data_IF_848426395409
#
_entry.id   IF_848426395409
#
_cell.length_a   1.000
_cell.length_b   1.000
_cell.length_c   1.000
_cell.angle_alpha   90.00
_cell.angle_beta   90.00
_cell.angle_gamma   90.00
#
_symmetry.space_group_name_H-M   'P 1'
#
loop_
_entity.id
_entity.type
_entity.pdbx_description
1 polymer ?
#
# COMPACT_ATOMS: atom_id res chain seq x y z
N UNK A 1 21.87 -18.80 -6.55
CA UNK A 1 21.57 -17.27 -6.33
C UNK A 1 20.00 -17.48 -7.55
N UNK A 2 19.47 -16.44 -6.98
CA UNK A 2 18.27 -16.45 -7.46
C UNK A 2 18.50 -14.78 -8.39
N UNK A 3 17.90 -15.39 -9.92
CA UNK A 3 17.90 -14.08 -10.46
C UNK A 3 17.11 -13.25 -10.19
N UNK A 4 17.31 -12.04 -11.15
CA UNK A 4 16.57 -10.53 -11.47
C UNK A 4 14.86 -11.08 -11.57
N UNK A 5 14.70 -12.07 -12.96
CA UNK A 5 13.35 -11.94 -13.49
C UNK A 5 13.12 -12.81 -12.62
N UNK A 6 13.38 -13.84 -11.64
CA UNK A 6 12.63 -14.71 -10.82
C UNK A 6 12.06 -13.91 -9.72
N UNK A 7 12.92 -13.09 -9.60
CA UNK A 7 12.54 -11.85 -8.15
C UNK A 7 11.20 -11.54 -8.71
N UNK A 8 11.72 -10.55 -9.59
CA UNK A 8 10.01 -9.99 -10.34
C UNK A 8 8.99 -11.12 -10.48
N UNK A 9 9.31 -12.34 -10.74
CA UNK A 9 7.96 -13.00 -10.81
C UNK A 9 7.63 -13.58 -9.50
N UNK A 10 8.26 -13.60 -8.40
CA UNK A 10 7.53 -14.05 -7.59
C UNK A 10 7.25 -12.73 -6.82
N UNK A 11 8.01 -11.64 -6.71
CA UNK A 11 6.93 -10.28 -6.42
C UNK A 11 5.96 -9.83 -6.94
N UNK A 12 5.59 -10.04 -8.15
CA UNK A 12 4.62 -9.99 -8.56
C UNK A 12 3.33 -10.61 -8.41
N UNK A 13 3.84 -12.27 -8.47
CA UNK A 13 2.73 -12.85 -8.00
C UNK A 13 2.18 -13.06 -6.22
N UNK A 14 2.85 -13.03 -5.66
CA UNK A 14 2.69 -12.56 -4.06
C UNK A 14 1.73 -11.48 -3.70
N UNK A 15 2.44 -10.34 -4.84
CA UNK A 15 1.49 -8.95 -5.15
C UNK A 15 0.05 -8.91 -5.38
N UNK A 16 0.43 -9.89 -6.52
CA UNK A 16 -1.31 -10.39 -6.76
C UNK A 16 -2.25 -11.13 -6.10
N UNK A 17 -1.61 -11.48 -5.04
CA UNK A 17 -2.89 -11.96 -4.00
C UNK A 17 -4.33 -11.16 -3.87
N UNK A 18 -5.78 -11.84 -4.10
CA UNK A 18 -6.56 -10.86 -4.44
C UNK A 18 -7.11 -10.60 -2.92
N UNK A 19 -6.85 -10.26 -2.13
CA UNK A 19 -7.44 -10.47 -0.57
C UNK A 19 -8.91 -9.76 -0.13
N UNK A 20 -9.20 -8.62 -1.31
CA UNK A 20 -10.38 -7.66 -1.09
C UNK A 20 -11.62 -8.81 -1.85
N UNK A 21 -10.96 -9.29 -3.07
CA UNK A 21 -11.84 -9.64 -3.82
C UNK A 21 -12.52 -10.99 -3.22
N UNK A 22 -11.90 -11.89 -2.59
CA UNK A 22 -11.51 -13.12 -1.42
C UNK A 22 -12.46 -12.73 -0.33
N UNK A 23 -12.72 -11.49 0.28
CA UNK A 23 -13.12 -10.97 1.11
C UNK A 23 -14.66 -11.09 1.10
N UNK A 24 -14.80 -10.22 -0.08
CA UNK A 24 -16.27 -9.87 -1.02
C UNK A 24 -16.93 -11.23 -1.16
N UNK A 25 -16.28 -12.15 -1.89
CA UNK A 25 -16.71 -13.46 -2.37
C UNK A 25 -16.97 -13.87 -1.10
N UNK A 26 -16.06 -14.38 -0.34
CA UNK A 26 -16.35 -15.84 1.13
C UNK A 26 -17.50 -15.46 1.86
N UNK A 27 -17.28 -13.54 2.23
CA UNK A 27 -18.50 -13.26 3.50
C UNK A 27 -19.84 -12.73 2.55
N UNK A 28 -19.92 -12.46 1.30
CA UNK A 28 -20.88 -11.91 0.95
C UNK A 28 -21.30 -12.53 -0.56
N UNK A 29 -20.66 -13.08 -1.17
CA UNK A 29 -20.71 -13.39 -2.42
C UNK A 29 -21.05 -12.48 -3.86
N UNK A 30 -20.23 -11.36 -3.48
CA UNK A 30 -19.94 -9.82 -4.01
C UNK A 30 -18.82 -9.80 -4.70
N UNK A 31 -18.47 -9.48 -5.90
CA UNK A 31 -17.45 -8.79 -6.28
C UNK A 31 -17.27 -7.00 -5.63
N UNK A 32 -16.14 -6.81 -5.31
CA UNK A 32 -15.95 -5.74 -4.43
C UNK A 32 -15.29 -4.78 -5.36
N UNK A 33 -15.02 -5.26 -6.56
CA UNK A 33 -15.15 -4.26 -7.72
C UNK A 33 -15.83 -3.55 -8.59
N UNK A 34 -17.68 -4.01 -8.01
CA UNK A 34 -18.56 -3.41 -8.86
C UNK A 34 -19.83 -2.99 -7.36
N UNK A 35 -18.93 -2.71 -6.41
CA UNK A 35 -19.60 -2.03 -5.41
C UNK A 35 -18.91 -0.70 -4.75
N UNK A 36 -19.78 0.09 -3.76
CA UNK A 36 -18.99 1.11 -3.24
C UNK A 36 -17.87 1.58 -4.25
N UNK A 37 -16.91 1.99 -3.20
CA UNK A 37 -16.13 2.81 -4.50
C UNK A 37 -15.23 2.23 -5.61
N UNK A 38 -15.56 0.75 -5.56
CA UNK A 38 -15.54 0.07 -6.76
C UNK A 38 -13.91 -0.64 -6.53
N UNK A 39 -13.07 0.42 -5.63
CA UNK A 39 -11.48 -0.16 -4.80
C UNK A 39 -11.12 -1.92 -4.59
N UNK A 40 -10.60 -2.33 -4.99
CA UNK A 40 -9.73 -3.41 -4.48
C UNK A 40 -9.11 -3.25 -3.13
N UNK A 41 -9.78 -2.66 -2.29
CA UNK A 41 -8.88 -2.24 -1.16
C UNK A 41 -9.52 -2.20 0.37
N UNK A 42 -8.41 -2.45 1.25
CA UNK A 42 -9.42 -2.29 3.04
C UNK A 42 -10.30 -1.35 3.11
N UNK A 43 -10.75 -0.52 2.80
CA UNK A 43 -11.69 0.81 3.01
C UNK A 43 -12.84 0.59 2.01
N UNK A 44 -12.72 0.01 1.48
CA UNK A 44 -14.05 -0.41 0.30
C UNK A 44 -14.41 -2.07 1.14
N UNK A 45 -13.92 -2.71 1.57
CA UNK A 45 -14.23 -3.74 2.47
C UNK A 45 -15.11 -3.47 3.50
N UNK A 46 -14.28 -2.46 4.16
CA UNK A 46 -14.92 -2.39 5.47
C UNK A 46 -16.24 -1.39 4.94
N UNK A 47 -16.74 -1.18 4.10
CA UNK A 47 -17.89 -0.24 4.00
C UNK A 47 -18.86 -1.33 3.57
N UNK A 48 -18.80 -2.38 2.54
CA UNK A 48 -19.21 -3.00 1.56
C UNK A 48 -19.19 -4.73 2.62
N UNK A 49 -18.19 -5.08 2.97
CA UNK A 49 -18.34 -6.22 3.48
C UNK A 49 -18.04 -6.59 5.27
N UNK A 50 -17.50 -5.72 5.89
CA UNK A 50 -17.10 -5.78 7.30
C UNK A 50 -15.85 -5.27 8.12
N UNK A 51 -16.16 -4.94 9.08
CA UNK A 51 -15.01 -4.09 9.96
C UNK A 51 -13.33 -5.80 10.12
N UNK A 52 -13.84 -6.68 10.60
CA UNK A 52 -12.79 -7.88 10.45
C UNK A 52 -12.67 -8.29 9.31
N UNK A 53 -13.07 -8.19 8.09
CA UNK A 53 -12.50 -8.50 6.88
C UNK A 53 -11.90 -7.56 6.15
N UNK A 54 -12.22 -5.77 6.32
CA UNK A 54 -11.18 -5.07 6.21
C UNK A 54 -10.40 -5.10 6.76
N UNK A 55 -9.52 -5.57 8.36
CA UNK A 55 -8.32 -5.78 8.91
C UNK A 55 -8.33 -7.10 8.42
N UNK A 56 -8.42 -8.12 7.95
CA UNK A 56 -7.87 -8.84 7.08
C UNK A 56 -7.58 -8.81 6.05
N UNK A 57 -7.63 -8.03 5.21
CA UNK A 57 -7.29 -7.48 4.34
C UNK A 57 -6.41 -6.03 4.12
N UNK A 58 -6.55 -5.97 5.05
CA UNK A 58 -4.79 -4.84 5.46
C UNK A 58 -4.05 -5.37 5.54
N UNK A 59 -4.10 -6.11 6.58
CA UNK A 59 -2.96 -7.27 6.95
C UNK A 59 -2.32 -8.22 5.94
N UNK A 60 -3.68 -8.72 5.05
CA UNK A 60 -2.62 -9.35 3.68
C UNK A 60 -2.40 -8.65 2.53
N UNK A 61 -2.57 -7.41 2.71
CA UNK A 61 -2.18 -6.64 1.72
C UNK A 61 -0.98 -5.82 2.01
N UNK A 62 -1.08 -5.47 3.42
CA UNK A 62 0.59 -5.08 4.26
C UNK A 62 1.69 -6.41 4.21
N UNK A 63 1.12 -7.37 3.99
CA UNK A 63 1.81 -8.88 4.28
C UNK A 63 2.42 -9.44 3.36
N UNK A 64 1.61 -9.29 2.14
CA UNK A 64 2.09 -9.90 0.82
C UNK A 64 3.50 -8.98 0.42
N UNK A 65 3.34 -7.60 0.18
CA UNK A 65 5.08 -6.99 0.26
C UNK A 65 5.91 -7.70 0.96
N UNK A 66 5.76 -7.67 2.01
CA UNK A 66 6.88 -7.45 3.66
C UNK A 66 7.35 -9.26 2.88
N UNK A 67 6.08 -10.12 2.37
CA UNK A 67 6.38 -11.91 2.33
C UNK A 67 7.32 -11.69 1.21
N UNK A 68 6.76 -10.87 -0.19
CA UNK A 68 7.65 -11.23 -1.49
C UNK A 68 9.04 -10.65 -1.27
N UNK A 69 9.12 -9.89 -0.69
CA UNK A 69 10.49 -9.57 -0.14
C UNK A 69 11.50 -10.58 0.49
N UNK A 70 10.94 -10.93 1.73
CA UNK A 70 11.64 -12.12 2.48
C UNK A 70 11.80 -13.38 1.51
N UNK A 71 10.66 -13.88 0.95
CA UNK A 71 11.33 -15.10 0.38
C UNK A 71 12.02 -14.66 -0.42
N UNK A 72 12.29 -14.10 -1.41
CA UNK A 72 13.06 -13.25 -2.59
C UNK A 72 15.17 -13.32 -1.49
N UNK A 73 14.83 -12.37 -0.31
CA UNK A 73 15.90 -12.70 -0.15
C UNK A 73 16.33 -13.90 0.74
N UNK A 74 15.61 -14.59 1.18
CA UNK A 74 15.57 -16.04 1.84
C UNK A 74 16.59 -17.11 0.55
N UNK A 75 15.22 -17.03 -0.69
CA UNK A 75 16.40 -17.38 -2.10
C UNK A 75 17.52 -17.22 -2.34
N UNK A 76 17.62 -16.43 -2.44
CA UNK A 76 19.16 -15.34 -2.80
C UNK A 76 20.30 -15.58 -1.66
N UNK A 77 19.92 -16.38 -0.43
CA UNK A 77 20.81 -16.54 0.58
C UNK A 77 21.43 -15.35 1.09
N UNK A 78 20.60 -14.02 1.15
CA UNK A 78 20.85 -12.90 1.60
C UNK A 78 20.16 -13.01 3.33
N UNK A 79 20.81 -11.97 4.23
CA UNK A 79 20.19 -11.73 5.67
C UNK A 79 18.97 -11.10 5.03
N UNK A 80 17.79 -11.88 5.99
CA UNK A 80 16.32 -11.27 6.26
C UNK A 80 16.34 -9.85 6.77
N UNK A 81 17.48 -9.99 7.81
CA UNK A 81 17.58 -8.24 7.86
C UNK A 81 18.49 -7.85 7.41
N UNK A 82 18.96 -7.10 6.52
CA UNK A 82 20.21 -6.61 5.56
C UNK A 82 19.00 -5.24 5.30
N UNK A 83 20.92 -5.00 5.24
CA UNK A 83 20.28 -3.23 3.81
C UNK A 83 19.28 -3.01 3.05
N UNK A 84 18.98 -2.12 2.36
CA UNK A 84 18.31 -2.18 1.33
C UNK A 84 19.27 -2.28 0.01
N UNK A 85 18.55 -3.03 -0.84
CA UNK A 85 19.47 -4.12 -2.20
C UNK A 85 18.69 -3.37 -3.36
N UNK A 86 19.09 -3.35 -4.52
CA UNK A 86 18.67 -3.18 -5.99
C UNK A 86 17.53 -4.43 -5.97
N UNK A 87 17.47 -5.38 -5.76
CA UNK A 87 17.18 -7.29 -6.02
C UNK A 87 15.68 -6.67 -5.20
N UNK A 88 15.98 -6.93 -3.55
CA UNK A 88 14.65 -6.29 -2.78
C UNK A 88 13.88 -5.01 -3.59
N UNK A 89 14.36 -4.01 -3.67
CA UNK A 89 13.76 -3.13 -4.48
C UNK A 89 12.99 -3.11 -5.45
N UNK A 90 13.54 -4.22 -6.34
CA UNK A 90 12.84 -4.51 -7.57
C UNK A 90 11.69 -5.06 -7.16
N UNK A 91 11.86 -6.58 -6.07
CA UNK A 91 10.67 -7.16 -5.72
C UNK A 91 9.66 -6.41 -5.09
N UNK A 92 9.89 -5.15 -4.20
CA UNK A 92 8.81 -4.64 -3.93
C UNK A 92 8.09 -3.84 -4.74
N UNK A 93 8.82 -3.60 -5.82
CA UNK A 93 7.70 -2.74 -7.15
C UNK A 93 7.04 -3.85 -7.88
N UNK A 94 6.93 -4.95 -7.82
CA UNK A 94 6.84 -6.08 -8.61
C UNK A 94 5.48 -6.42 -7.47
N UNK A 95 5.72 -6.37 -6.31
CA UNK A 95 4.87 -6.90 -5.17
C UNK A 95 3.28 -5.68 -5.50
N UNK A 96 4.07 -4.25 -5.36
CA UNK A 96 2.96 -3.41 -5.85
C UNK A 96 2.50 -3.15 -7.07
N UNK A 97 3.11 -3.48 -8.44
CA UNK A 97 2.56 -3.34 -9.53
C UNK A 97 1.54 -5.08 -9.82
N UNK A 98 1.73 -5.81 -8.82
CA UNK A 98 1.10 -6.68 -8.72
C UNK A 98 -0.57 -6.94 -8.33
N UNK A 99 -0.08 -6.01 -7.15
CA UNK A 99 -1.35 -5.55 -6.22
C UNK A 99 -2.05 -4.55 -6.98
N UNK A 100 -1.80 -3.42 -7.98
CA UNK A 100 -2.40 -2.75 -8.94
C UNK A 100 -3.06 -3.45 -9.83
N UNK A 101 -2.49 -4.38 -10.59
CA UNK A 101 -2.64 -5.62 -11.95
C UNK A 101 -2.47 -6.06 -11.90
N UNK A 102 -3.38 -6.93 -10.97
CA UNK A 102 -3.13 -8.71 -10.37
C UNK A 102 -3.31 -9.47 -11.44
N UNK A 103 -2.95 -10.52 -11.69
CA UNK A 103 -3.23 -11.05 -12.82
C UNK A 103 -3.85 -11.83 -13.03
N UNK A 104 -4.68 -12.77 -11.82
CA UNK A 104 -5.90 -13.91 -11.10
C UNK A 104 -6.79 -12.66 -11.26
N UNK A 105 -7.29 -11.44 -11.52
CA UNK A 105 -8.43 -10.78 -11.92
C UNK A 105 -8.14 -9.71 -13.06
N UNK A 106 -8.07 -10.47 -14.30
CA UNK A 106 -7.52 -9.40 -15.52
C UNK A 106 -7.21 -8.06 -15.14
N UNK A 107 -5.86 -7.80 -14.35
CA UNK A 107 -5.53 -7.09 -13.76
C UNK A 107 -5.97 -6.07 -13.57
N UNK A 108 -7.12 -6.06 -12.98
CA UNK A 108 -8.09 -5.00 -12.39
C UNK A 108 -8.13 -5.19 -10.71
N UNK A 109 -6.74 -4.36 -10.24
CA UNK A 109 -6.66 -4.71 -8.49
C UNK A 109 -6.98 -3.31 -7.79
N UNK A 110 -6.27 -3.31 -6.79
CA UNK A 110 -6.16 -1.89 -6.14
C UNK A 110 -5.24 -1.01 -6.26
N UNK A 111 -4.74 -0.26 -5.73
CA UNK A 111 -4.41 1.29 -5.73
C UNK A 111 -2.71 0.63 -4.91
N UNK A 112 -2.32 -0.09 -4.31
CA UNK A 112 -1.64 -0.28 -4.11
C UNK A 112 -0.06 -0.01 -2.70
N UNK A 113 -1.11 1.26 -2.00
CA UNK A 113 -1.10 1.75 -0.89
C UNK A 113 -0.80 1.06 -0.07
N UNK A 114 -1.27 0.42 0.71
CA UNK A 114 -1.18 -1.02 1.69
C UNK A 114 0.28 -1.78 1.69
N UNK A 115 0.88 -2.26 0.36
CA UNK A 115 1.37 -3.13 0.09
C UNK A 115 2.63 -1.99 0.05
N UNK A 116 2.38 -1.12 -0.09
CA UNK A 116 4.00 -0.26 -0.40
C UNK A 116 4.30 0.15 0.47
N UNK A 117 3.30 0.87 1.53
CA UNK A 117 3.62 0.78 3.46
C UNK A 117 4.04 -0.42 4.16
N UNK A 118 3.47 -1.63 3.71
CA UNK A 118 4.20 -2.39 4.20
C UNK A 118 5.46 -2.89 3.79
N UNK A 119 6.26 -2.65 2.49
CA UNK A 119 7.84 -3.20 2.12
C UNK A 119 8.80 -1.74 2.98
N UNK A 120 8.21 -0.24 2.68
CA UNK A 120 8.37 0.45 3.42
C UNK A 120 8.86 0.63 5.27
N UNK A 121 8.11 0.02 5.71
CA UNK A 121 8.03 -0.14 7.03
C UNK A 121 8.66 -1.41 7.68
N UNK A 122 8.86 -2.41 6.72
CA UNK A 122 9.59 -3.50 6.73
C UNK A 122 10.80 -3.03 6.51
N UNK A 123 11.18 -2.12 5.28
CA UNK A 123 12.42 -1.92 5.04
C UNK A 123 13.27 -0.63 5.95
N UNK A 124 12.21 -0.02 6.77
CA UNK A 124 12.94 1.11 7.57
C UNK A 124 11.89 1.01 8.76
N UNK A 125 12.34 -0.36 9.61
CA UNK A 125 11.52 -0.53 10.88
C UNK A 125 11.96 0.59 11.93
N UNK A 126 13.14 1.60 11.91
CA UNK A 126 13.29 2.59 13.23
C UNK A 126 12.62 4.06 12.78
N UNK A 127 11.39 3.83 11.76
CA UNK A 127 10.77 4.71 11.38
C UNK A 127 9.37 4.48 11.68
N UNK A 128 8.79 3.65 11.85
CA UNK A 128 7.39 2.85 12.66
C UNK A 128 7.14 3.70 13.84
N UNK A 129 7.51 4.23 14.85
CA UNK A 129 7.19 4.64 16.11
C UNK A 129 6.51 6.20 15.41
N UNK A 130 7.49 7.18 14.52
CA UNK A 130 7.40 7.94 13.90
C UNK A 130 6.35 7.73 13.19
N UNK A 131 6.16 7.00 12.27
CA UNK A 131 5.06 7.10 11.35
C UNK A 131 3.79 6.63 11.68
N UNK A 132 3.36 5.48 13.09
CA UNK A 132 2.32 5.83 14.11
C UNK A 132 1.36 7.08 14.42
N UNK A 133 2.68 7.50 15.23
CA UNK A 133 2.46 9.20 15.50
C UNK A 133 1.75 10.24 14.08
N UNK A 134 2.39 10.26 12.98
CA UNK A 134 2.06 10.91 12.10
C UNK A 134 0.72 10.37 11.65
N UNK A 135 0.37 9.09 11.49
CA UNK A 135 -0.71 9.01 10.86
C UNK A 135 -1.90 9.02 12.17
N UNK A 136 -1.80 8.72 13.28
CA UNK A 136 -2.57 9.20 14.43
C UNK A 136 -3.39 10.25 14.55
N UNK A 137 -2.03 10.97 14.49
CA UNK A 137 -2.01 12.58 14.18
C UNK A 137 -3.09 13.12 13.25
N UNK A 138 -2.78 12.81 11.91
CA UNK A 138 -3.51 12.62 10.55
C UNK A 138 -5.39 11.98 11.01
N UNK A 139 -5.01 11.26 11.41
CA UNK A 139 -6.31 10.91 11.43
C UNK A 139 -7.63 11.34 12.34
N UNK A 140 -6.87 11.60 13.39
CA UNK A 140 -7.46 12.25 14.51
C UNK A 140 -7.82 13.51 13.79
N UNK A 141 -7.46 14.74 13.13
CA UNK A 141 -7.38 16.07 12.49
C UNK A 141 -8.35 15.56 11.70
N UNK A 142 -8.06 14.55 10.30
CA UNK A 142 -9.11 14.80 8.80
C UNK A 142 -9.97 13.75 8.72
N UNK A 143 -10.00 12.70 10.13
CA UNK A 143 -11.10 11.54 10.17
C UNK A 143 -11.15 10.26 8.70
N UNK A 144 -9.90 10.34 7.85
CA UNK A 144 -9.72 10.26 6.98
C UNK A 144 -9.03 9.32 6.72
N UNK A 145 -9.07 7.63 6.80
CA UNK A 145 -8.52 6.50 7.04
C UNK A 145 -7.52 6.36 5.03
N UNK A 146 -8.12 6.59 4.66
CA UNK A 146 -7.52 6.85 3.52
C UNK A 146 -6.11 8.18 3.08
N UNK A 147 -6.93 9.56 3.47
CA UNK A 147 -5.80 10.51 3.41
C UNK A 147 -4.76 10.51 4.60
N UNK A 148 -5.02 9.55 5.45
CA UNK A 148 -3.72 9.56 6.70
C UNK A 148 -2.48 8.47 6.15
N UNK A 149 -3.25 7.59 5.61
CA UNK A 149 -2.25 6.51 5.04
C UNK A 149 -1.37 6.40 3.61
N UNK A 150 -2.48 7.46 3.20
CA UNK A 150 -1.12 8.00 1.79
C UNK A 150 -0.11 9.07 2.11
N UNK A 151 -0.25 10.07 3.44
CA UNK A 151 0.32 11.12 3.82
C UNK A 151 1.62 10.26 4.10
N UNK A 152 1.45 8.61 4.89
CA UNK A 152 2.57 8.32 5.01
C UNK A 152 3.89 8.30 3.87
N UNK A 153 3.10 7.88 2.62
CA UNK A 153 4.08 7.81 1.55
C UNK A 153 4.85 9.13 0.86
N UNK A 154 3.95 10.03 1.72
CA UNK A 154 4.87 11.54 0.97
C UNK A 154 5.96 11.28 2.41
N UNK A 155 5.93 10.90 3.91
CA UNK A 155 6.55 11.16 4.65
C UNK A 155 7.83 10.26 5.22
N UNK A 156 7.53 9.34 4.11
CA UNK A 156 8.73 8.15 4.35
C UNK A 156 9.97 8.76 3.25
N UNK A 157 10.22 9.33 2.32
CA UNK A 157 11.33 10.21 1.81
C UNK A 157 12.11 10.78 2.93
N UNK A 158 11.28 11.79 3.67
CA UNK A 158 11.59 12.74 4.89
C UNK A 158 12.71 11.63 5.96
N UNK A 159 12.18 10.75 6.24
CA UNK A 159 12.10 9.70 7.16
C UNK A 159 13.56 8.78 6.90
N UNK A 160 13.49 8.38 5.60
CA UNK A 160 14.48 7.60 4.78
C UNK A 160 15.98 8.33 5.29
N UNK A 161 15.85 9.78 4.63
CA UNK A 161 17.06 10.53 4.84
C UNK A 161 17.35 11.09 5.85
N UNK A 162 16.71 11.55 7.10
CA UNK A 162 16.51 11.45 8.36
C UNK A 162 16.99 10.70 9.38
N UNK A 163 16.88 9.53 8.83
CA UNK A 163 17.41 7.93 10.23
C UNK A 163 18.09 7.42 9.09
N UNK A 164 18.46 7.19 8.02
CA UNK A 164 19.17 6.38 7.29
C UNK A 164 20.07 6.61 6.25
N UNK A 165 20.28 8.34 6.00
CA UNK A 165 21.03 8.66 4.83
C UNK A 165 22.47 7.79 5.34
N UNK A 166 23.03 8.01 6.60
CA UNK A 166 24.35 7.54 6.81
C UNK A 166 24.89 6.05 6.48
N UNK A 167 23.50 5.09 6.39
CA UNK A 167 23.78 3.63 6.47
C UNK A 167 23.61 3.08 5.44
N UNK A 168 22.20 3.74 4.30
CA UNK A 168 21.97 3.26 2.91
C UNK A 168 20.73 4.07 2.43
N UNK A 169 21.05 5.88 3.01
CA UNK A 169 19.72 6.03 2.90
C UNK A 169 18.97 6.77 1.29
N UNK A 170 20.51 7.28 0.49
CA UNK A 170 19.92 7.30 -0.99
C UNK A 170 18.83 6.71 -1.54
N UNK A 171 19.37 5.81 -1.28
CA UNK A 171 18.49 4.38 -2.20
C UNK A 171 17.36 4.23 -1.50
N UNK A 172 17.00 3.84 -0.45
CA UNK A 172 15.86 3.87 0.44
C UNK A 172 14.86 5.26 -0.15
N UNK A 173 15.47 6.46 -0.14
CA UNK A 173 14.65 7.78 -0.35
C UNK A 173 14.06 7.42 -1.70
N UNK A 174 14.94 7.39 -3.10
CA UNK A 174 15.05 7.15 -4.16
C UNK A 174 13.71 6.54 -4.67
N UNK A 175 13.72 5.41 -3.69
CA UNK A 175 13.16 3.85 -3.42
C UNK A 175 11.40 4.51 -3.46
N UNK A 176 11.44 4.91 -2.19
CA UNK A 176 10.15 6.02 -1.39
C UNK A 176 9.48 6.56 -2.52
N UNK A 177 10.36 7.76 -3.15
CA UNK A 177 10.33 8.73 -4.04
C UNK A 177 9.57 7.98 -5.13
N UNK A 178 10.17 6.89 -5.47
CA UNK A 178 9.70 6.55 -6.78
C UNK A 178 7.90 5.42 -6.47
N UNK A 179 7.85 5.26 -5.46
CA UNK A 179 6.69 4.48 -4.80
C UNK A 179 5.87 5.31 -4.52
N UNK A 180 5.94 6.25 -4.46
CA UNK A 180 5.11 7.64 -3.99
C UNK A 180 4.54 8.04 -5.12
N UNK A 181 5.46 8.40 -6.25
CA UNK A 181 4.88 9.05 -7.21
C UNK A 181 4.43 7.87 -8.14
N UNK A 182 4.49 6.36 -8.32
CA UNK A 182 3.65 5.64 -8.86
C UNK A 182 2.67 5.37 -8.20
N UNK A 183 2.21 5.34 -7.20
CA UNK A 183 1.18 5.44 -6.40
C UNK A 183 -0.07 6.84 -6.21
N UNK A 184 0.76 7.62 -6.64
CA UNK A 184 0.14 8.88 -6.89
C UNK A 184 -0.70 9.45 -8.03
N UNK A 185 -0.09 9.01 -8.42
CA UNK A 185 -0.52 8.61 -10.42
C UNK A 185 -1.64 7.69 -10.13
N UNK A 186 -1.76 6.42 -9.97
CA UNK A 186 -2.87 5.73 -9.78
C UNK A 186 -3.56 6.41 -8.62
N UNK A 187 -3.46 7.27 -7.76
CA UNK A 187 -4.38 8.01 -6.99
C UNK A 187 -5.32 9.57 -7.78
N UNK A 188 -4.69 9.70 -8.81
CA UNK A 188 -5.46 10.82 -9.41
C UNK A 188 -6.78 10.70 -9.93
N UNK A 189 -7.12 9.87 -10.96
CA UNK A 189 -8.41 9.29 -10.84
C UNK A 189 -9.60 9.47 -9.53
N UNK A 190 -9.16 9.07 -8.89
CA UNK A 190 -9.76 8.62 -7.68
C UNK A 190 -10.13 10.32 -6.93
N UNK A 191 -8.63 11.18 -6.68
CA UNK A 191 -9.21 12.85 -6.32
C UNK A 191 -9.88 13.08 -7.22
N UNK A 192 -10.02 13.21 -8.48
CA UNK A 192 -10.69 14.05 -9.60
C UNK A 192 -12.06 13.24 -9.03
N UNK A 193 -12.50 12.28 -8.67
CA UNK A 193 -14.11 11.51 -8.53
C UNK A 193 -14.52 12.61 -7.41
N UNK A 194 -13.68 11.93 -6.49
CA UNK A 194 -13.88 12.61 -4.96
C UNK A 194 -14.14 14.32 -4.74
N UNK A 195 -13.45 14.61 -5.74
CA UNK A 195 -13.35 16.55 -5.68
C UNK A 195 -14.57 16.76 -6.34
N UNK A 196 -15.02 16.01 -7.31
CA UNK A 196 -16.14 16.36 -7.82
C UNK A 196 -17.46 15.77 -7.30
N UNK A 197 -17.56 15.33 -6.28
CA UNK A 197 -18.50 14.40 -5.69
C UNK A 197 -19.50 15.76 -4.10
N UNK A 198 -18.11 16.24 -3.72
CA UNK A 198 -17.87 17.50 -2.85
C UNK A 198 -17.86 18.83 -3.45
N UNK A 199 -18.46 18.81 -4.91
CA UNK A 199 -18.75 20.15 -5.31
C UNK A 199 -17.38 21.11 -5.51
N UNK A 200 -15.85 20.25 -5.73
CA UNK A 200 -14.97 21.13 -5.90
C UNK A 200 -14.40 21.68 -4.89
N UNK A 201 -15.21 21.39 -3.73
CA UNK A 201 -14.36 21.46 -2.11
C UNK A 201 -13.74 20.77 -1.57
N UNK A 202 -11.98 20.53 -1.68
CA UNK A 202 -10.88 19.97 -1.41
C UNK A 202 -10.77 19.89 0.56
N UNK A 203 -11.60 20.74 1.22
CA UNK A 203 -11.21 20.66 2.26
C UNK A 203 -12.26 19.19 2.59
N UNK A 204 -13.19 18.86 2.06
CA UNK A 204 -14.32 18.02 2.56
C UNK A 204 -13.62 16.60 1.53
N UNK A 205 -12.97 16.83 0.81
CA UNK A 205 -11.94 15.63 0.56
C UNK A 205 -11.36 15.65 1.29
N UNK A 206 -10.18 16.31 2.39
CA UNK A 206 -9.31 15.69 2.74
C UNK A 206 -10.31 15.43 4.66
N UNK A 207 -11.06 16.36 4.89
CA UNK A 207 -11.36 15.74 6.24
C UNK A 207 -13.03 15.97 6.25
N UNK A 208 -13.05 14.20 6.44
CA UNK A 208 -14.44 14.03 6.78
C UNK A 208 -15.07 14.38 8.35
N UNK A 209 -16.88 14.46 7.89
CA UNK A 209 -17.17 14.40 9.73
C UNK A 209 -16.92 13.27 10.28
N UNK A 210 -17.01 12.11 9.90
CA UNK A 210 -16.68 10.96 10.72
C UNK A 210 -16.30 10.26 9.90
N UNK A 211 -16.02 9.08 10.69
CA UNK A 211 -14.77 7.72 9.65
C UNK A 211 -15.52 6.73 8.72
N UNK A 212 -16.80 7.07 9.36
CA UNK A 212 -18.05 6.67 8.11
C UNK A 212 -18.27 6.88 7.18
N UNK A 213 -18.32 8.85 6.92
CA UNK A 213 -18.41 8.91 5.40
C UNK A 213 -17.63 8.45 4.72
N UNK A 214 -18.70 8.03 3.24
CA UNK A 214 -18.70 7.31 2.27
C UNK A 214 -18.06 8.37 1.21
N UNK A 215 -17.01 8.81 1.01
CA UNK A 215 -16.44 9.68 -0.66
C UNK A 215 -15.81 8.59 -1.87
#
# INVERSE_FOLDING_TARGET
MINIVIAIIIGYLLGSFPSAYLAGRLRKGIDIREVGSKNMGAMNVYYEVGPIEAALVSLADLGKGIGAVLLVRWLSGNPLISPFDFLTGLTGVAAVIGHVFPVFLKFRGGKGGATAIGILLFLMPRAIPFLVIVFAIALLITRNPTFSYSLLLIVFPFVAWRIYFDTHGEDLIFFSIGLGIFLGIHYIPRLKEMHGKTGGDWRKVIKRRSLKDRL
#
